data_IF_482616257853
#
_entry.id   IF_482616257853
#
_cell.length_a   1.000
_cell.length_b   1.000
_cell.length_c   1.000
_cell.angle_alpha   90.00
_cell.angle_beta   90.00
_cell.angle_gamma   90.00
#
_symmetry.space_group_name_H-M   'P 1'
#
loop_
_entity.id
_entity.type
_entity.pdbx_description
1 polymer ?
#
# COMPACT_ATOMS: atom_id res chain seq x y z
N UNK A 1 -32.02 -0.90 -8.77
CA UNK A 1 -32.11 -1.56 -10.22
C UNK A 1 -30.79 -1.26 -10.40
N UNK A 2 -30.14 -2.55 -10.92
CA UNK A 2 -28.46 -2.52 -11.08
C UNK A 2 -28.51 -2.10 -12.96
N UNK A 3 -27.63 -0.99 -12.75
CA UNK A 3 -27.64 -0.64 -14.83
C UNK A 3 -26.79 -1.39 -15.16
N UNK A 4 -27.40 -2.19 -16.01
CA UNK A 4 -26.79 -3.04 -16.71
C UNK A 4 -26.89 -2.31 -18.27
N UNK A 5 -25.53 -1.47 -18.67
CA UNK A 5 -24.93 -1.12 -19.62
C UNK A 5 -25.63 -1.85 -20.78
N UNK A 6 -25.99 -2.35 -21.51
CA UNK A 6 -26.13 -3.31 -22.61
C UNK A 6 -25.67 -2.55 -23.79
N UNK A 7 -23.87 -2.51 -23.37
CA UNK A 7 -23.17 -2.22 -24.74
C UNK A 7 -23.07 -3.03 -26.34
N UNK A 8 -24.09 -4.08 -26.10
CA UNK A 8 -24.29 -4.63 -26.94
C UNK A 8 -24.89 -4.80 -27.96
N UNK A 9 -26.15 -3.70 -28.16
CA UNK A 9 -26.80 -3.45 -29.21
C UNK A 9 -26.03 -1.72 -30.06
N UNK A 10 -24.80 -1.81 -29.84
CA UNK A 10 -24.01 -0.46 -30.46
C UNK A 10 -23.43 -1.11 -31.45
N UNK A 11 -22.59 -2.11 -31.40
CA UNK A 11 -21.03 -2.76 -31.53
C UNK A 11 -21.91 -3.95 -32.96
N UNK A 12 -23.42 -3.96 -33.41
CA UNK A 12 -23.25 -4.72 -34.65
C UNK A 12 -22.93 -6.27 -33.82
N UNK A 13 -23.64 -6.49 -32.79
CA UNK A 13 -23.67 -7.81 -32.67
C UNK A 13 -22.36 -8.53 -31.60
N UNK A 14 -21.08 -7.92 -31.85
CA UNK A 14 -20.02 -7.46 -30.99
C UNK A 14 -20.33 -7.91 -29.56
N UNK A 15 -19.67 -8.61 -28.98
CA UNK A 15 -19.55 -8.71 -27.49
C UNK A 15 -18.53 -8.62 -27.47
N UNK A 16 -18.17 -7.54 -26.29
CA UNK A 16 -16.87 -7.26 -25.57
C UNK A 16 -16.74 -8.43 -24.38
N UNK A 17 -15.70 -8.70 -24.62
CA UNK A 17 -14.88 -9.67 -23.86
C UNK A 17 -13.73 -8.91 -22.77
N UNK A 18 -14.11 -9.20 -21.64
CA UNK A 18 -13.35 -8.53 -20.54
C UNK A 18 -12.03 -9.05 -20.87
N UNK A 19 -10.69 -7.99 -20.12
CA UNK A 19 -9.17 -8.63 -20.17
C UNK A 19 -9.04 -10.11 -19.87
N UNK A 20 -8.25 -11.14 -20.53
CA UNK A 20 -8.32 -12.30 -19.41
C UNK A 20 -7.40 -11.46 -18.17
N UNK A 21 -6.86 -12.21 -17.14
CA UNK A 21 -6.71 -11.81 -15.52
C UNK A 21 -5.22 -11.95 -16.33
N UNK A 22 -4.71 -11.01 -15.50
CA UNK A 22 -3.30 -10.53 -15.50
C UNK A 22 -2.57 -11.81 -14.28
N UNK A 23 -1.77 -13.12 -15.50
CA UNK A 23 -1.05 -13.99 -14.38
C UNK A 23 0.14 -13.39 -13.53
N UNK A 24 0.87 -12.61 -13.52
CA UNK A 24 2.07 -11.74 -13.24
C UNK A 24 1.61 -10.82 -12.40
N UNK A 25 0.80 -10.87 -10.86
CA UNK A 25 0.80 -9.84 -10.41
C UNK A 25 2.49 -9.33 -9.81
N UNK A 26 3.11 -7.65 -10.26
CA UNK A 26 4.67 -7.89 -9.09
C UNK A 26 4.42 -7.97 -7.80
N UNK A 27 4.89 -8.11 -6.90
CA UNK A 27 5.14 -8.30 -5.41
C UNK A 27 5.33 -7.13 -4.45
N UNK A 28 5.03 -6.56 -4.11
CA UNK A 28 5.76 -5.42 -2.95
C UNK A 28 6.93 -5.35 -3.07
N UNK A 29 7.84 -6.47 -2.62
CA UNK A 29 8.93 -6.80 -2.25
C UNK A 29 10.16 -6.11 -3.89
N UNK A 30 9.62 -6.19 -4.93
CA UNK A 30 10.13 -5.61 -6.33
C UNK A 30 10.35 -4.08 -6.49
N UNK A 31 8.84 -3.75 -5.66
CA UNK A 31 8.48 -2.35 -5.45
C UNK A 31 9.31 -1.34 -4.62
N UNK A 32 9.07 -2.01 -3.27
CA UNK A 32 9.17 -1.52 -1.72
C UNK A 32 11.06 -1.12 -1.44
N UNK A 33 11.41 -0.14 -1.13
CA UNK A 33 12.70 -0.17 -0.80
C UNK A 33 12.98 0.14 0.79
N UNK A 34 13.98 0.05 1.10
CA UNK A 34 14.23 0.76 2.65
C UNK A 34 14.19 2.19 2.65
N UNK A 35 13.93 3.01 3.72
CA UNK A 35 13.57 3.88 4.01
C UNK A 35 13.49 4.40 5.21
N UNK A 36 13.96 5.16 6.03
CA UNK A 36 13.47 5.84 6.67
C UNK A 36 12.27 7.15 7.16
N UNK A 37 11.91 7.67 5.53
CA UNK A 37 11.26 8.70 5.21
C UNK A 37 9.74 8.33 6.26
N UNK A 38 9.38 9.02 7.15
CA UNK A 38 8.39 8.66 8.11
C UNK A 38 7.86 7.47 9.09
N UNK A 39 9.32 6.86 9.18
CA UNK A 39 9.07 5.60 10.01
C UNK A 39 9.37 5.67 11.51
N UNK A 40 8.55 5.30 12.09
CA UNK A 40 8.43 5.31 13.78
C UNK A 40 8.83 3.66 14.04
N UNK A 41 10.36 3.72 15.19
CA UNK A 41 10.42 2.71 15.70
C UNK A 41 9.33 1.94 16.75
N UNK A 42 9.10 0.73 16.32
CA UNK A 42 8.19 -0.14 17.36
C UNK A 42 8.96 -0.56 18.43
N UNK A 43 8.15 -0.78 19.61
CA UNK A 43 8.89 -1.17 20.72
C UNK A 43 8.06 -2.95 20.59
N UNK A 44 8.78 -3.65 21.35
CA UNK A 44 8.63 -4.67 21.17
C UNK A 44 7.07 -5.39 22.51
N UNK A 45 6.66 -4.22 23.24
CA UNK A 45 5.34 -3.87 24.34
C UNK A 45 4.56 -3.47 23.42
N UNK A 46 4.47 -2.76 22.23
CA UNK A 46 3.67 -2.35 20.94
C UNK A 46 3.16 -3.32 20.17
N UNK A 47 4.39 -4.09 19.83
CA UNK A 47 3.76 -5.04 18.83
C UNK A 47 5.00 -6.16 18.46
N UNK A 48 5.21 -7.14 18.79
CA UNK A 48 6.12 -8.31 18.77
C UNK A 48 6.28 -8.57 17.39
N UNK A 49 7.65 -7.49 16.70
CA UNK A 49 8.02 -7.72 15.30
C UNK A 49 8.65 -8.93 15.11
N UNK A 50 9.25 -9.57 15.66
CA UNK A 50 9.95 -10.91 15.84
C UNK A 50 8.96 -12.27 14.70
N UNK A 51 7.87 -12.08 15.09
CA UNK A 51 6.40 -12.96 14.95
C UNK A 51 6.29 -12.54 13.29
N UNK A 52 7.01 -10.97 12.64
CA UNK A 52 6.85 -11.29 11.64
C UNK A 52 8.22 -11.99 10.50
N UNK A 53 7.95 -12.81 9.21
CA UNK A 53 9.18 -13.51 8.41
C UNK A 53 10.38 -12.29 7.87
N UNK A 54 11.51 -13.17 8.42
CA UNK A 54 12.49 -12.36 8.51
C UNK A 54 12.86 -11.82 6.73
N UNK A 55 12.12 -12.64 5.78
CA UNK A 55 12.42 -12.33 4.44
C UNK A 55 11.49 -11.14 3.74
N UNK A 56 10.12 -10.79 5.08
CA UNK A 56 9.44 -9.65 4.91
C UNK A 56 9.79 -8.32 5.49
N UNK A 57 10.80 -8.50 6.09
CA UNK A 57 10.89 -7.17 6.89
C UNK A 57 12.30 -6.72 5.61
N UNK A 58 12.23 -5.57 5.56
CA UNK A 58 12.93 -4.93 4.39
C UNK A 58 14.09 -4.36 5.45
N UNK A 59 15.19 -4.87 5.41
CA UNK A 59 16.67 -4.59 5.81
C UNK A 59 17.54 -3.68 5.47
N UNK A 60 18.19 -2.34 6.24
CA UNK A 60 19.38 -2.12 6.07
C UNK A 60 20.57 -1.99 7.53
N UNK A 61 21.63 -3.39 7.12
CA UNK A 61 22.48 -2.99 8.11
C UNK A 61 23.74 -2.54 7.99
N UNK A 62 23.91 -1.99 7.15
CA UNK A 62 25.71 -1.72 6.57
C UNK A 62 25.38 -0.01 6.87
N UNK A 63 24.14 0.41 6.78
CA UNK A 63 24.38 2.26 6.92
C UNK A 63 23.78 2.53 8.28
N UNK A 64 25.11 3.39 8.81
CA UNK A 64 25.29 3.79 10.25
C UNK A 64 24.28 5.31 10.20
N UNK A 65 23.91 5.78 9.19
CA UNK A 65 23.46 7.37 9.34
C UNK A 65 21.67 6.59 9.74
N UNK A 66 22.01 7.41 11.09
CA UNK A 66 20.63 7.91 12.04
C UNK A 66 20.06 8.69 10.96
N UNK A 67 19.85 8.51 9.84
CA UNK A 67 18.35 9.49 8.88
C UNK A 67 17.88 10.04 9.76
N UNK A 68 18.04 11.47 10.11
CA UNK A 68 17.77 12.41 11.05
C UNK A 68 16.13 12.20 11.56
N UNK A 69 15.86 11.53 12.35
CA UNK A 69 14.26 11.42 12.49
C UNK A 69 13.79 12.47 13.01
N UNK A 70 14.50 13.93 12.96
CA UNK A 70 14.31 15.01 13.66
C UNK A 70 13.66 15.78 12.45
N UNK A 71 13.93 15.75 10.98
CA UNK A 71 13.71 16.33 10.30
C UNK A 71 12.46 16.48 10.03
N UNK A 72 11.58 17.59 10.04
CA UNK A 72 10.18 17.99 10.26
C UNK A 72 9.53 17.88 8.72
N UNK A 73 10.25 17.42 7.80
CA UNK A 73 9.69 16.82 6.63
C UNK A 73 9.79 15.19 6.52
N UNK A 74 10.36 14.72 7.54
CA UNK A 74 10.26 13.35 7.40
C UNK A 74 9.64 12.84 8.86
N UNK A 75 8.50 13.47 8.90
CA UNK A 75 7.80 13.20 10.36
C UNK A 75 6.33 12.02 10.06
N UNK A 76 6.20 11.06 11.40
CA UNK A 76 5.61 9.53 10.73
C UNK A 76 3.99 10.29 10.40
N UNK A 77 2.82 9.50 9.76
CA UNK A 77 1.77 9.69 10.04
C UNK A 77 0.93 9.83 11.26
N UNK A 78 0.17 10.44 11.37
CA UNK A 78 -0.56 10.69 12.81
C UNK A 78 -0.97 9.33 13.10
N UNK A 79 -2.06 9.19 12.17
CA UNK A 79 -2.87 7.57 11.88
C UNK A 79 -1.56 6.10 12.20
N UNK A 80 -0.36 6.27 12.12
CA UNK A 80 -0.03 5.20 11.83
C UNK A 80 0.57 5.15 13.26
N UNK A 81 1.63 6.36 14.07
CA UNK A 81 1.85 6.26 15.23
C UNK A 81 0.45 6.11 16.25
N UNK A 82 -0.46 6.36 16.21
CA UNK A 82 -2.07 5.81 16.48
C UNK A 82 -2.06 4.25 16.65
N UNK A 83 -1.68 3.78 15.70
CA UNK A 83 -2.05 2.36 15.40
C UNK A 83 -0.70 1.24 15.96
N UNK A 84 -0.13 1.98 15.84
CA UNK A 84 1.32 1.10 16.36
C UNK A 84 1.80 1.12 17.51
N UNK A 85 0.50 1.73 18.80
CA UNK A 85 0.60 1.49 20.07
C UNK A 85 -0.62 0.28 20.46
N UNK A 86 0.45 -0.54 21.00
CA UNK A 86 -0.56 -1.34 21.65
C UNK A 86 -1.69 -0.79 22.34
N UNK A 87 -2.74 -1.34 21.99
CA UNK A 87 -4.42 -0.91 22.52
C UNK A 87 -5.31 -2.13 22.42
N UNK A 88 -5.77 -3.09 23.40
CA UNK A 88 -7.35 -3.53 22.84
C UNK A 88 -8.05 -2.87 22.51
N UNK A 89 -9.38 -3.34 21.96
CA UNK A 89 -10.43 -2.97 21.57
C UNK A 89 -11.34 -3.81 21.07
N UNK A 90 -12.66 -3.97 21.03
CA UNK A 90 -13.41 -4.76 21.23
C UNK A 90 -14.41 -3.76 19.32
N UNK A 91 -14.69 -5.00 18.27
CA UNK A 91 -15.52 -4.90 17.49
C UNK A 91 -16.36 -5.72 16.83
N UNK A 92 -17.75 -5.03 17.04
CA UNK A 92 -18.73 -6.15 16.72
C UNK A 92 -18.74 -7.40 18.01
N UNK A 93 -17.96 -7.22 18.87
CA UNK A 93 -18.43 -8.27 20.39
C UNK A 93 -16.83 -9.23 20.05
N UNK A 94 -16.26 -9.34 19.02
CA UNK A 94 -14.95 -9.36 19.00
C UNK A 94 -13.89 -8.90 19.77
N UNK A 95 -12.99 -9.23 20.67
CA UNK A 95 -12.17 -8.59 21.04
C UNK A 95 -10.79 -8.72 20.11
N UNK A 96 -9.62 -7.20 20.21
CA UNK A 96 -8.77 -7.50 19.27
C UNK A 96 -7.67 -7.08 19.57
N UNK A 97 -6.36 -8.07 20.49
CA UNK A 97 -5.58 -7.22 21.05
C UNK A 97 -4.40 -6.49 20.88
N UNK A 98 -4.50 -5.73 19.66
CA UNK A 98 -3.69 -4.96 18.77
C UNK A 98 -4.59 -4.42 17.51
N UNK A 99 -4.58 -3.57 17.09
CA UNK A 99 -4.42 -2.58 15.94
C UNK A 99 -3.56 -2.75 14.90
N UNK A 100 -2.77 -3.09 15.03
CA UNK A 100 -1.53 -4.06 13.96
C UNK A 100 -1.97 -5.42 13.97
N UNK A 101 -1.97 -5.96 12.23
CA UNK A 101 -1.99 -7.37 11.92
C UNK A 101 -1.06 -8.08 10.95
N UNK A 102 -0.02 -8.64 10.95
CA UNK A 102 0.98 -8.71 9.66
C UNK A 102 -0.27 -9.72 8.57
N UNK A 103 0.15 -9.12 7.58
CA UNK A 103 -0.23 -9.74 6.38
C UNK A 103 -1.72 -9.76 6.06
N UNK A 104 -2.75 -9.49 7.33
CA UNK A 104 -3.92 -9.45 7.49
C UNK A 104 -4.82 -8.14 7.78
N UNK A 105 -5.68 -7.43 7.07
CA UNK A 105 -6.31 -6.40 7.41
C UNK A 105 -7.06 -6.77 8.92
N UNK A 106 -7.57 -5.93 9.82
CA UNK A 106 -8.30 -6.29 10.87
C UNK A 106 -8.87 -4.68 10.76
N UNK A 107 -10.51 -5.57 11.32
CA UNK A 107 -11.41 -3.73 11.63
C UNK A 107 -10.74 -2.43 12.39
N UNK A 108 -10.49 -1.50 11.95
CA UNK A 108 -10.44 -0.18 12.52
C UNK A 108 -8.97 -0.23 12.92
N UNK A 109 -8.37 -1.17 12.29
CA UNK A 109 -6.70 -1.21 12.49
C UNK A 109 -5.66 -1.28 11.01
N UNK A 110 -4.97 -1.23 11.20
CA UNK A 110 -3.44 -1.40 10.33
C UNK A 110 -3.07 -3.01 9.68
N UNK A 111 -2.26 -3.00 8.68
CA UNK A 111 -1.94 -4.18 8.04
C UNK A 111 -0.48 -3.82 8.20
N UNK A 112 0.38 -4.27 8.65
CA UNK A 112 1.77 -5.05 8.50
C UNK A 112 1.65 -5.92 7.24
N UNK A 113 2.44 -4.57 5.90
CA UNK A 113 2.34 -5.86 4.56
C UNK A 113 2.80 -6.78 4.83
N UNK A 114 2.93 -8.18 3.93
CA UNK A 114 3.83 -9.17 3.44
C UNK A 114 4.21 -9.11 1.88
N UNK A 115 5.17 -8.50 2.01
CA UNK A 115 6.48 -7.86 0.55
C UNK A 115 5.99 -8.91 -0.30
N UNK A 116 5.70 -10.36 -0.05
CA UNK A 116 5.69 -11.40 -0.89
C UNK A 116 4.82 -11.42 -1.92
N UNK A 117 3.81 -10.71 -1.22
CA UNK A 117 2.60 -10.68 -2.06
C UNK A 117 2.03 -9.49 -2.93
N UNK A 118 1.08 -9.73 -3.85
CA UNK A 118 0.56 -8.06 -4.34
C UNK A 118 -0.18 -7.35 -3.34
N UNK A 119 0.13 -5.99 -4.13
CA UNK A 119 -0.55 -5.31 -2.49
C UNK A 119 -1.99 -5.08 -2.91
N UNK A 120 -2.87 -4.99 -1.17
CA UNK A 120 -3.98 -4.46 -2.32
C UNK A 120 -4.47 -3.29 -2.31
N UNK A 121 -5.96 -3.20 -2.77
CA UNK A 121 -6.52 -1.70 -3.48
C UNK A 121 -5.41 -0.65 -2.96
N UNK A 122 -5.44 0.55 -3.32
CA UNK A 122 -4.90 1.40 -2.95
C UNK A 122 -6.19 2.71 -3.06
N UNK A 123 -6.58 3.33 -2.21
CA UNK A 123 -7.78 4.36 -2.30
C UNK A 123 -7.48 5.46 -2.11
N UNK A 124 -8.20 6.57 -2.25
CA UNK A 124 -7.75 7.82 -1.98
C UNK A 124 -7.41 8.41 -0.77
N UNK A 125 -8.47 7.48 0.24
CA UNK A 125 -8.27 8.33 1.72
C UNK A 125 -6.72 7.41 2.07
N UNK A 126 -5.97 6.90 1.15
CA UNK A 126 -4.94 6.54 1.93
C UNK A 126 -3.92 7.91 3.10
N UNK A 127 -4.27 8.79 1.64
CA UNK A 127 -3.49 10.01 2.18
C UNK A 127 -3.73 10.23 4.00
N UNK A 128 -5.19 10.26 4.30
CA UNK A 128 -5.81 10.91 5.42
C UNK A 128 -5.30 9.37 6.50
N UNK A 129 -5.83 8.26 5.97
CA UNK A 129 -5.86 7.01 6.99
C UNK A 129 -5.14 6.15 6.48
N UNK A 130 -3.48 5.62 5.94
CA UNK A 130 -2.79 4.90 5.70
C UNK A 130 -2.72 3.63 6.52
N UNK A 131 -3.23 2.50 6.35
CA UNK A 131 -3.68 1.27 7.01
C UNK A 131 -3.17 -0.27 6.24
N UNK A 132 -1.83 0.38 5.53
CA UNK A 132 -0.81 -0.84 4.79
C UNK A 132 0.39 -0.09 5.87
N UNK A 133 1.29 -0.51 5.87
CA UNK A 133 2.49 -0.15 6.71
C UNK A 133 3.73 -1.23 6.41
N UNK A 134 5.24 -0.71 5.84
CA UNK A 134 6.41 -1.24 6.02
C UNK A 134 6.91 -1.97 6.83
N UNK A 135 7.44 -3.32 7.06
CA UNK A 135 8.11 -3.34 8.09
C UNK A 135 9.66 -3.31 7.68
N UNK A 136 10.49 -2.38 8.62
CA UNK A 136 11.95 -2.21 8.48
C UNK A 136 12.71 -2.83 9.27
N UNK A 137 14.03 -3.08 9.18
CA UNK A 137 14.74 -3.16 10.34
C UNK A 137 16.83 -2.97 9.74
N UNK A 138 17.03 -2.01 11.42
CA UNK A 138 18.10 -1.46 10.97
C UNK A 138 18.69 -2.20 12.16
N UNK A 139 20.14 -1.56 12.38
CA UNK A 139 21.01 -1.83 13.41
C UNK A 139 20.56 -1.49 14.99
N UNK A 140 19.30 -0.18 14.62
CA UNK A 140 18.99 0.43 16.29
C UNK A 140 17.49 -0.63 16.34
N UNK A 141 16.84 -1.57 15.43
CA UNK A 141 15.80 -2.29 15.83
C UNK A 141 14.47 -2.23 14.85
N UNK A 142 13.80 -2.30 14.98
CA UNK A 142 12.15 -2.58 14.18
C UNK A 142 11.67 -1.02 14.03
N UNK A 143 11.40 -1.11 12.73
CA UNK A 143 10.53 0.24 12.21
C UNK A 143 9.12 -0.25 11.63
N UNK A 144 8.37 0.74 11.52
CA UNK A 144 6.92 1.03 10.32
C UNK A 144 7.05 2.04 10.06
N UNK A 145 6.73 2.03 8.42
CA UNK A 145 6.46 3.27 7.76
C UNK A 145 5.31 3.38 6.43
N UNK A 146 4.44 4.42 6.17
CA UNK A 146 3.74 4.09 4.91
C UNK A 146 4.30 3.76 4.11
N UNK A 147 3.51 3.32 2.91
CA UNK A 147 4.04 3.02 1.96
C UNK A 147 4.30 4.77 0.97
N UNK A 148 5.47 5.28 0.58
CA UNK A 148 5.79 6.36 -0.75
C UNK A 148 4.77 6.61 -1.31
N UNK A 149 4.87 7.72 -1.52
CA UNK A 149 3.93 8.73 -3.26
C UNK A 149 4.55 7.27 -4.68
N UNK A 150 5.73 7.48 -4.67
CA UNK A 150 6.42 6.52 -5.75
C UNK A 150 6.72 5.20 -5.90
N UNK A 151 5.87 4.58 -4.56
CA UNK A 151 5.72 2.93 -4.18
C UNK A 151 4.33 2.93 -4.68
N UNK A 152 3.42 3.46 -4.39
CA UNK A 152 1.97 3.80 -4.45
C UNK A 152 1.61 3.92 -6.26
N UNK A 153 2.48 4.66 -6.92
CA UNK A 153 2.53 4.98 -8.04
C UNK A 153 2.87 3.49 -8.88
N UNK A 154 3.91 3.21 -8.48
CA UNK A 154 3.93 1.82 -9.38
C UNK A 154 3.37 0.89 -8.85
N UNK A 155 2.64 0.36 -7.50
CA UNK A 155 1.82 -0.30 -7.34
C UNK A 155 0.71 -0.09 -8.25
N UNK A 156 -0.23 0.87 -8.64
CA UNK A 156 -0.81 1.42 -9.51
C UNK A 156 -0.29 1.04 -11.00
N UNK A 157 0.72 0.70 -11.44
CA UNK A 157 1.22 0.43 -12.88
C UNK A 157 1.13 1.73 -13.29
N UNK A 158 1.29 3.45 -13.10
CA UNK A 158 1.97 4.16 -13.55
C UNK A 158 3.64 3.77 -14.05
N UNK A 159 3.85 4.66 -15.12
CA UNK A 159 5.25 4.75 -15.99
C UNK A 159 6.18 5.55 -14.75
N UNK A 160 7.10 5.20 -14.63
CA UNK A 160 8.62 5.39 -13.58
C UNK A 160 8.80 7.45 -13.65
N UNK A 161 8.35 7.41 -14.83
CA UNK A 161 8.48 8.95 -14.97
C UNK A 161 7.12 9.83 -15.78
N UNK A 162 6.06 8.83 -14.97
CA UNK A 162 4.76 10.21 -15.12
C UNK A 162 4.74 10.68 -13.83
N UNK A 163 4.37 12.22 -14.39
CA UNK A 163 4.59 13.56 -13.12
C UNK A 163 3.20 13.55 -12.86
N UNK A 164 3.22 13.66 -11.47
CA UNK A 164 2.12 14.19 -10.72
C UNK A 164 2.04 15.39 -10.30
N UNK A 165 1.30 16.52 -10.28
CA UNK A 165 0.88 17.60 -9.68
C UNK A 165 0.95 17.69 -8.31
N UNK A 166 1.62 18.65 -7.46
CA UNK A 166 1.36 19.12 -6.25
C UNK A 166 1.86 18.88 -5.10
N UNK A 167 1.37 18.55 -4.17
CA UNK A 167 2.69 17.87 -2.90
C UNK A 167 2.33 16.69 -2.83
N UNK A 168 2.99 15.58 -1.70
CA UNK A 168 2.50 14.27 -1.42
C UNK A 168 1.04 13.73 -1.21
N UNK A 169 0.46 14.61 -0.52
CA UNK A 169 -0.84 14.75 -0.38
C UNK A 169 -1.53 14.37 -1.42
N UNK A 170 -1.32 15.03 -2.03
CA UNK A 170 -2.05 15.24 -3.80
C UNK A 170 -1.71 14.37 -4.66
N UNK A 171 -0.30 13.52 -4.61
CA UNK A 171 -0.19 12.59 -5.07
C UNK A 171 -1.00 11.53 -5.02
N UNK A 172 -0.88 10.86 -3.77
CA UNK A 172 -1.29 10.04 -2.96
C UNK A 172 -2.75 9.99 -3.26
N UNK A 173 -3.78 11.25 -3.54
CA UNK A 173 -5.17 11.16 -3.77
C UNK A 173 -5.10 10.99 -5.50
N UNK A 174 -4.66 11.51 -6.09
CA UNK A 174 -4.47 11.87 -7.44
C UNK A 174 -3.99 9.85 -7.98
N UNK A 175 -3.30 9.29 -7.48
CA UNK A 175 -3.22 7.69 -7.60
C UNK A 175 -3.86 7.03 -7.17
N UNK A 176 -4.37 7.19 -5.83
CA UNK A 176 -6.00 6.32 -5.44
C UNK A 176 -7.06 6.31 -5.64
N UNK A 177 -7.37 7.62 -6.85
CA UNK A 177 -8.43 7.80 -7.48
C UNK A 177 -8.31 7.21 -8.78
N UNK A 178 -7.08 7.05 -9.42
CA UNK A 178 -6.60 7.15 -10.81
C UNK A 178 -7.39 5.56 -10.80
N UNK A 179 -7.75 5.04 -11.96
CA UNK A 179 -7.64 3.26 -12.70
C UNK A 179 -6.78 3.10 -12.97
N UNK A 180 -6.13 1.71 -12.90
CA UNK A 180 -4.77 1.14 -12.71
C UNK A 180 -4.19 1.60 -14.68
N UNK A 181 -3.51 2.07 -15.00
CA UNK A 181 -2.88 2.49 -16.24
C UNK A 181 -3.26 0.79 -17.27
N UNK A 182 -2.27 0.15 -16.65
CA UNK A 182 -2.58 -1.80 -17.52
C UNK A 182 -3.82 -2.10 -17.57
N UNK A 183 -4.34 -1.65 -16.82
CA UNK A 183 -6.33 -1.99 -17.12
C UNK A 183 -6.48 -1.41 -17.94
N UNK A 184 -6.91 -0.35 -18.42
CA UNK A 184 -7.17 0.53 -19.34
C UNK A 184 -6.32 -0.07 -20.59
N UNK A 185 -5.16 0.02 -20.64
CA UNK A 185 -4.38 -0.59 -21.81
C UNK A 185 -4.83 -1.54 -22.25
N UNK A 186 -5.41 -2.47 -21.42
CA UNK A 186 -5.60 -4.10 -22.07
C UNK A 186 -7.22 -4.05 -22.44
N UNK A 187 -8.18 -2.96 -21.53
CA UNK A 187 -9.40 -2.97 -22.43
C UNK A 187 -9.53 -2.25 -23.69
N UNK A 188 -8.55 -1.53 -23.97
CA UNK A 188 -8.33 -0.68 -25.48
C UNK A 188 -8.01 -1.38 -26.29
N UNK A 189 -6.53 -2.23 -26.06
CA UNK A 189 -5.99 -3.44 -26.87
C UNK A 189 -7.27 -4.43 -27.51
N UNK A 190 -8.11 -5.01 -26.35
CA UNK A 190 -9.27 -5.65 -26.73
C UNK A 190 -9.90 -4.57 -27.92
N UNK A 191 -10.33 -3.56 -27.43
CA UNK A 191 -11.78 -2.76 -28.40
C UNK A 191 -11.18 -2.63 -29.70
N UNK A 192 -9.44 -2.42 -29.81
CA UNK A 192 -8.82 -2.24 -31.33
C UNK A 192 -8.63 -3.33 -31.63
N UNK A 193 -8.58 -4.29 -31.22
CA UNK A 193 -8.62 -6.06 -31.94
C UNK A 193 -9.67 -6.57 -32.49
N UNK A 194 -11.05 -5.92 -31.70
CA UNK A 194 -12.28 -6.34 -32.37
C UNK A 194 -12.80 -6.23 -33.57
#
# INVERSE_FOLDING_TARGET
MPYYFQFADLTVGRKFEFPNKINEKPNLKDIVKFSMEGAIKINPEDYDMSTIPSECIIKDLENDEDEDLNDKNKKPHPNLVVLAKKRDYVYKGVEYPNRLSFGKRIPVGGEIIDIRKPSKTIICTYARQPRLFVPLQNKNGYYLRCLLPDELKQIQGFPKDFKLSGNKTKHIVQIGNAVPPPLIQQIVQNLISM
#
